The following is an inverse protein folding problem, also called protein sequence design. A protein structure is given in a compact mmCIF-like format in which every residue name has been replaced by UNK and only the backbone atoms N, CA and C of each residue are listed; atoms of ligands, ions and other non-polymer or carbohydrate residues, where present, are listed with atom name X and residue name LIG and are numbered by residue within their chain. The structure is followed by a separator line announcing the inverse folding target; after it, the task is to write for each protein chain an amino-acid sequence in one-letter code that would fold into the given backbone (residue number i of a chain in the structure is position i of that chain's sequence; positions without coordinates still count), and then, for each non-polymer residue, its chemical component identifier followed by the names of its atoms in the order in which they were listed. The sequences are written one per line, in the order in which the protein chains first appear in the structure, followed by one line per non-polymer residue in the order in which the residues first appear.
data_IF_856752527885
#
_entry.id   IF_856752527885
#
_cell.length_a   1.000
_cell.length_b   1.000
_cell.length_c   1.000
_cell.angle_alpha   90.00
_cell.angle_beta   90.00
_cell.angle_gamma   90.00
#
_symmetry.space_group_name_H-M   'P 1'
#
loop_
_entity.id
_entity.type
_entity.pdbx_description
1 polymer ?
#
# COMPACT_ATOMS: atom_id res chain seq x y z
N UNK A 1 4.83 -24.18 -26.10
CA UNK A 1 4.75 -23.00 -25.29
C UNK A 1 3.93 -22.89 -24.31
N UNK A 2 4.48 -22.42 -23.41
CA UNK A 2 3.89 -22.44 -21.52
C UNK A 2 2.41 -21.20 -21.62
N UNK A 3 2.09 -21.41 -21.03
CA UNK A 3 1.26 -20.92 -20.47
C UNK A 3 0.99 -19.52 -19.45
N UNK A 4 2.04 -20.01 -18.59
CA UNK A 4 2.41 -19.25 -17.56
C UNK A 4 4.28 -19.23 -17.30
N UNK A 5 4.71 -18.45 -17.17
CA UNK A 5 6.11 -18.40 -17.05
C UNK A 5 6.83 -17.72 -15.94
N UNK A 6 7.84 -18.44 -14.48
CA UNK A 6 8.21 -17.90 -13.59
C UNK A 6 9.61 -16.65 -13.72
N UNK A 7 8.89 -15.56 -13.24
CA UNK A 7 9.81 -14.81 -14.20
C UNK A 7 10.66 -14.37 -12.46
N UNK A 8 9.76 -13.99 -11.56
CA UNK A 8 10.87 -13.89 -10.12
C UNK A 8 9.90 -13.76 -9.10
N UNK A 9 10.43 -14.05 -7.88
CA UNK A 9 9.64 -14.25 -6.69
C UNK A 9 9.07 -12.16 -6.70
N UNK A 10 7.98 -11.98 -6.58
CA UNK A 10 6.78 -11.21 -6.26
C UNK A 10 6.63 -10.23 -5.45
N UNK A 11 8.02 -10.06 -4.52
CA UNK A 11 7.94 -9.10 -3.36
C UNK A 11 7.90 -7.45 -3.69
N UNK A 12 8.50 -7.27 -4.31
CA UNK A 12 8.70 -5.48 -5.11
C UNK A 12 8.46 -6.10 -6.80
N UNK A 13 8.24 -5.22 -7.33
CA UNK A 13 7.95 -5.03 -8.73
C UNK A 13 8.93 -3.62 -8.92
N UNK A 14 9.35 -3.71 -10.45
CA UNK A 14 10.15 -2.26 -11.33
C UNK A 14 9.22 -1.34 -11.30
N UNK A 15 9.01 0.25 -11.11
CA UNK A 15 8.71 1.12 -11.20
C UNK A 15 9.62 2.15 -11.56
N UNK A 16 9.37 2.77 -12.98
CA UNK A 16 9.27 3.83 -13.41
C UNK A 16 9.00 5.41 -13.28
N UNK A 17 8.42 6.02 -12.49
CA UNK A 17 7.33 7.01 -12.06
C UNK A 17 7.82 8.63 -12.66
N UNK A 18 6.50 8.92 -13.10
CA UNK A 18 6.72 10.21 -14.12
C UNK A 18 6.83 11.58 -13.26
N UNK A 19 6.82 11.39 -11.72
CA UNK A 19 7.39 12.73 -10.92
C UNK A 19 8.19 12.00 -9.91
N UNK A 20 9.37 12.81 -8.98
CA UNK A 20 9.93 11.92 -7.84
C UNK A 20 8.58 11.17 -7.10
N UNK A 21 8.98 10.26 -6.32
CA UNK A 21 8.66 9.21 -5.53
C UNK A 21 9.30 9.38 -4.32
N UNK A 22 9.09 9.45 -2.84
CA UNK A 22 10.07 9.75 -1.76
C UNK A 22 9.92 8.29 -0.98
N UNK A 23 11.07 8.55 -0.25
CA UNK A 23 10.65 6.84 0.83
C UNK A 23 9.33 6.92 1.53
N UNK A 24 8.73 5.61 1.48
CA UNK A 24 7.69 5.74 2.59
C UNK A 24 6.31 6.03 1.53
N UNK A 25 6.59 6.64 0.46
CA UNK A 25 5.70 6.64 -0.42
C UNK A 25 4.58 5.80 -0.43
N UNK A 26 3.25 5.84 -1.02
CA UNK A 26 2.21 4.82 -1.37
C UNK A 26 1.90 5.11 -3.16
N UNK A 27 2.27 4.03 -3.54
CA UNK A 27 2.07 4.24 -5.56
C UNK A 27 0.80 3.16 -5.89
N UNK A 28 -0.04 3.78 -6.30
CA UNK A 28 -1.23 3.07 -6.89
C UNK A 28 -0.67 2.99 -8.75
N UNK A 29 -0.77 2.04 -8.96
CA UNK A 29 -0.47 1.68 -10.49
C UNK A 29 -1.58 0.63 -11.08
N UNK A 30 -2.43 1.10 -11.17
CA UNK A 30 -4.29 0.49 -11.51
C UNK A 30 -4.68 0.10 -10.47
N UNK A 31 -4.87 -1.22 -10.26
CA UNK A 31 -5.06 -1.77 -9.08
C UNK A 31 -4.76 -2.20 -8.10
N UNK A 32 -3.24 -1.90 -8.21
CA UNK A 32 -1.78 -2.53 -7.95
C UNK A 32 -1.54 -1.00 -6.75
N UNK A 33 -1.71 -1.91 -5.55
CA UNK A 33 -0.92 -0.31 -4.32
C UNK A 33 0.71 -1.09 -4.17
N UNK A 34 1.84 -0.13 -4.02
CA UNK A 34 3.01 -0.69 -3.55
C UNK A 34 3.30 0.53 -2.63
N UNK A 35 4.56 0.06 -2.12
CA UNK A 35 5.15 1.15 -1.38
C UNK A 35 6.87 1.09 -1.20
N UNK A 36 7.02 3.03 -1.63
CA UNK A 36 8.29 3.30 -2.07
C UNK A 36 9.16 2.55 -0.59
N UNK A 37 10.19 2.05 -0.94
CA UNK A 37 11.12 1.64 0.35
C UNK A 37 12.66 3.34 0.49
N UNK A 38 13.00 3.50 -0.97
CA UNK A 38 13.62 4.20 -1.25
C UNK A 38 13.22 5.37 -1.82
N UNK A 39 13.80 6.48 -2.00
CA UNK A 39 13.44 7.18 -3.37
C UNK A 39 13.59 7.28 -4.46
N UNK A 40 12.66 7.30 -5.28
CA UNK A 40 12.74 6.97 -7.05
C UNK A 40 12.38 8.12 -7.55
N UNK A 41 13.84 8.66 -8.19
CA UNK A 41 13.22 10.41 -8.87
C UNK A 41 12.59 9.87 -10.04
N UNK A 42 11.84 10.99 -10.52
CA UNK A 42 11.60 10.99 -11.94
C UNK A 42 11.72 10.59 -13.08
N UNK A 43 11.56 9.33 -13.83
CA UNK A 43 12.14 9.09 -15.14
C UNK A 43 13.00 8.06 -14.53
N UNK A 44 13.36 7.64 -13.64
CA UNK A 44 14.60 6.50 -13.53
C UNK A 44 13.47 5.62 -12.61
N UNK A 45 14.10 4.09 -12.91
CA UNK A 45 13.87 2.97 -12.48
C UNK A 45 14.03 3.13 -11.07
N UNK A 46 12.89 2.57 -9.87
CA UNK A 46 13.09 2.16 -8.37
C UNK A 46 12.28 0.28 -8.94
N UNK A 47 11.86 0.39 -7.55
CA UNK A 47 11.35 -0.86 -6.95
C UNK A 47 9.85 -0.60 -5.95
N UNK A 48 8.74 -0.89 -6.25
CA UNK A 48 7.92 -0.88 -5.09
C UNK A 48 7.75 -1.78 -4.42
N UNK A 49 7.77 -1.98 -2.85
CA UNK A 49 7.21 -3.03 -2.73
C UNK A 49 5.68 -3.28 -2.89
N UNK A 50 5.56 -4.60 -2.77
CA UNK A 50 4.14 -4.77 -3.44
C UNK A 50 3.39 -6.36 -1.86
N UNK A 51 4.64 -6.74 -0.94
CA UNK A 51 4.99 -7.49 -0.12
C UNK A 51 5.31 -7.30 1.60
N UNK A 52 4.83 -7.65 2.82
CA UNK A 52 5.68 -7.28 3.65
C UNK A 52 4.60 -6.67 4.70
N UNK A 53 5.06 -5.92 5.91
CA UNK A 53 4.44 -5.33 7.12
C UNK A 53 4.62 -3.97 6.92
N UNK A 54 3.78 -2.59 6.93
CA UNK A 54 3.95 -1.54 7.22
C UNK A 54 3.31 -0.58 8.21
N UNK A 55 3.74 0.40 8.41
CA UNK A 55 2.42 1.07 9.15
C UNK A 55 2.40 1.91 8.43
N UNK A 56 1.13 2.77 8.52
CA UNK A 56 0.26 3.23 7.41
C UNK A 56 -0.51 4.33 7.76
N UNK A 57 -0.56 5.57 7.26
CA UNK A 57 -1.43 6.45 7.64
C UNK A 57 -2.67 6.23 8.05
N UNK A 58 -3.45 6.61 9.10
CA UNK A 58 -4.70 6.57 9.08
C UNK A 58 -5.63 7.90 9.68
N UNK A 59 -6.69 7.77 9.34
CA UNK A 59 -7.86 8.37 10.05
C UNK A 59 -7.81 8.40 11.50
N UNK A 60 -8.14 9.95 12.14
CA UNK A 60 -7.94 9.11 14.35
C UNK A 60 -9.91 9.18 14.04
N UNK A 61 -10.54 9.78 13.39
CA UNK A 61 -12.00 10.10 13.99
C UNK A 61 -12.42 8.91 14.46
N UNK A 62 -13.82 9.16 14.50
CA UNK A 62 -14.86 8.04 14.80
C UNK A 62 -14.65 7.01 14.04
N UNK A 63 -15.07 5.69 14.11
CA UNK A 63 -15.23 4.92 13.03
C UNK A 63 -14.15 4.79 12.05
N UNK A 64 -12.89 4.74 12.53
CA UNK A 64 -11.55 4.60 11.81
C UNK A 64 -10.09 3.76 11.84
N UNK A 65 -11.30 3.32 13.54
CA UNK A 65 -10.15 1.74 14.01
C UNK A 65 -10.40 0.75 12.97
N UNK A 66 -9.66 -0.36 13.14
CA UNK A 66 -9.52 -1.67 12.53
C UNK A 66 -8.99 -2.94 13.37
N UNK A 67 -10.55 -3.67 12.56
CA UNK A 67 -9.85 -5.28 14.00
C UNK A 67 -8.58 -6.19 12.87
N UNK A 68 -8.06 -6.75 13.67
CA UNK A 68 -7.07 -7.32 13.38
C UNK A 68 -7.40 -8.66 12.24
N UNK A 69 -6.73 -8.49 11.04
CA UNK A 69 -7.27 -9.20 9.91
C UNK A 69 -8.54 -8.37 9.33
N UNK A 70 -8.24 -7.61 9.37
CA UNK A 70 -9.45 -6.46 8.65
C UNK A 70 -9.07 -5.84 7.21
N UNK A 71 -9.44 -5.38 6.37
CA UNK A 71 -9.12 -5.56 5.00
C UNK A 71 -9.35 -3.87 4.88
N UNK A 72 -7.97 -3.35 4.38
CA UNK A 72 -7.31 -2.11 4.61
C UNK A 72 -7.32 -1.55 3.10
N UNK A 73 -7.91 -0.09 2.79
CA UNK A 73 -7.98 0.08 1.68
C UNK A 73 -6.85 1.52 1.58
N UNK A 74 -6.64 2.07 0.54
CA UNK A 74 -5.42 3.05 0.41
C UNK A 74 -6.78 3.61 -0.42
N UNK A 75 -6.84 5.12 0.47
CA UNK A 75 -7.18 6.40 -0.34
C UNK A 75 -6.26 8.25 -0.66
N UNK A 76 -6.20 7.36 -2.25
CA UNK A 76 -5.48 8.14 -2.89
C UNK A 76 -5.50 10.02 -2.41
N UNK A 77 -6.72 10.37 -2.55
CA UNK A 77 -6.93 11.85 -2.74
C UNK A 77 -7.13 11.73 -1.17
N UNK A 78 -7.14 11.53 -0.22
CA UNK A 78 -7.01 11.78 1.30
C UNK A 78 -5.27 11.08 1.70
N UNK A 79 -4.45 10.55 1.30
CA UNK A 79 -3.00 9.73 1.63
C UNK A 79 -3.44 9.33 2.65
N UNK A 80 -4.30 8.62 2.86
CA UNK A 80 -4.32 7.54 4.19
C UNK A 80 -5.13 6.84 3.95
N UNK A 81 -4.65 5.19 4.97
CA UNK A 81 -5.68 4.18 4.86
C UNK A 81 -6.92 3.88 5.21
N UNK A 82 -7.74 3.53 4.22
CA UNK A 82 -9.44 3.48 4.91
C UNK A 82 -10.06 2.28 5.43
N UNK A 83 -11.41 1.99 5.73
CA UNK A 83 -12.25 0.99 5.41
C UNK A 83 -13.05 0.72 4.57
N UNK A 84 -13.57 2.13 3.67
CA UNK A 84 -14.00 1.86 2.74
C UNK A 84 -13.48 1.47 1.60
N UNK A 85 -14.41 0.09 1.04
CA UNK A 85 -13.67 0.05 -0.52
C UNK A 85 -14.09 0.91 -1.66
N UNK A 86 -15.30 1.66 -1.42
CA UNK A 86 -15.93 2.38 -2.67
C UNK A 86 -14.49 3.67 -2.69
N UNK A 87 -14.25 3.91 -4.51
CA UNK A 87 -13.14 4.64 -4.95
C UNK A 87 -11.97 5.09 -4.23
N UNK A 88 -11.50 3.60 -3.49
CA UNK A 88 -10.21 3.29 -2.90
C UNK A 88 -9.57 1.78 -3.31
N UNK A 89 -8.29 1.80 -2.76
CA UNK A 89 -8.17 0.17 -3.76
C UNK A 89 -7.45 -0.85 -2.57
N UNK A 90 -7.44 -1.87 -2.40
CA UNK A 90 -7.63 -3.03 -1.67
C UNK A 90 -5.80 -2.96 -1.28
N UNK A 91 -5.39 -2.75 -0.19
CA UNK A 91 -3.71 -2.67 0.28
C UNK A 91 -3.23 -3.92 0.84
N UNK A 92 -4.26 -4.19 1.49
CA UNK A 92 -4.13 -5.25 2.54
C UNK A 92 -4.72 -5.77 3.72
N UNK A 93 -4.69 -6.01 4.56
CA UNK A 93 -5.03 -7.03 5.68
C UNK A 93 -4.15 -5.92 6.73
N UNK A 94 -4.78 -5.65 8.08
CA UNK A 94 -4.29 -4.82 9.27
C UNK A 94 -3.66 -6.62 9.93
N UNK A 95 -2.56 -6.55 10.64
CA UNK A 95 -2.05 -7.26 11.28
C UNK A 95 -2.76 -7.52 12.88
N UNK A 96 -2.43 -6.05 13.11
CA UNK A 96 -2.31 -5.96 14.59
C UNK A 96 -4.10 -4.62 14.54
N UNK A 97 -5.08 -5.02 15.45
CA UNK A 97 -5.86 -4.12 15.94
C UNK A 97 -5.69 -2.19 15.90
N UNK A 98 -5.97 -1.90 15.15
CA UNK A 98 -6.05 -0.02 15.87
C UNK A 98 -7.13 0.28 15.91
N UNK A 99 -6.89 1.13 17.07
CA UNK A 99 -8.30 1.92 17.55
C UNK A 99 -8.21 3.41 16.71
N UNK A 100 -9.86 3.87 16.88
CA UNK A 100 -10.06 4.83 16.48
C UNK A 100 -8.72 6.38 16.15
N UNK A 101 -8.47 6.38 17.52
CA UNK A 101 -7.79 7.88 17.64
C UNK A 101 -6.08 6.77 17.28
N UNK A 102 -6.02 6.27 17.29
CA UNK A 102 -4.61 5.56 16.60
C UNK A 102 -4.27 6.14 15.35
N UNK A 103 -2.91 6.55 14.87
CA UNK A 103 -2.67 7.47 13.71
C UNK A 103 -2.18 7.03 12.62
N UNK A 104 -1.75 5.41 12.82
CA UNK A 104 -1.07 4.20 12.71
C UNK A 104 -2.31 3.04 12.15
N UNK A 105 -1.92 2.38 11.10
CA UNK A 105 -2.45 0.92 11.43
C UNK A 105 -1.28 -0.07 10.74
N UNK A 106 -0.80 -1.11 11.21
CA UNK A 106 -0.34 -1.99 10.42
C UNK A 106 -0.76 -3.19 9.26
N UNK A 107 -0.25 -2.84 8.55
CA UNK A 107 -0.66 -3.67 7.12
C UNK A 107 0.07 -4.57 6.75
N UNK A 108 -0.28 -5.69 6.29
CA UNK A 108 0.60 -6.44 5.64
C UNK A 108 -0.24 -6.16 4.20
N UNK A 109 0.64 -5.75 3.02
CA UNK A 109 0.20 -5.95 1.72
C UNK A 109 -0.02 -7.15 1.46
N UNK A 110 -1.13 -6.94 0.44
CA UNK A 110 -1.84 -8.38 0.20
C UNK A 110 -2.91 -7.63 -0.54
N UNK A 111 -2.87 -8.18 -2.13
CA UNK A 111 -4.08 -7.53 -2.94
C UNK A 111 -4.47 -8.35 -4.14
#
# INVERSE_FOLDING_TARGET
MFKARFIHNGDAIDHTPAANVAAGDVVVQGDLVGVAKLDIPADTLGALAVKGVFDVTKDTGADTGFDAGAKVYWDSGNQRAAKTATGNKLMGKAVVAAADGDELVRVRLSQ
#
